data_IF_647827155706
#
_entry.id   IF_647827155706
#
_cell.length_a   1.000
_cell.length_b   1.000
_cell.length_c   1.000
_cell.angle_alpha   90.00
_cell.angle_beta   90.00
_cell.angle_gamma   90.00
#
_symmetry.space_group_name_H-M   'P 1'
#
loop_
_entity.id
_entity.type
_entity.pdbx_description
1 polymer ?
#
# COMPACT_ATOMS: atom_id res chain seq x y z
N UNK A 1 -8.88 -16.31 8.26
CA UNK A 1 -8.34 -14.75 8.00
C UNK A 1 -9.76 -14.27 8.55
N UNK A 2 -9.77 -13.06 9.06
CA UNK A 2 -10.53 -11.71 9.06
C UNK A 2 -11.17 -10.84 7.98
N UNK A 3 -12.05 -10.71 7.83
CA UNK A 3 -13.00 -9.89 6.94
C UNK A 3 -13.26 -8.44 7.53
N UNK A 4 -13.34 -7.44 6.91
CA UNK A 4 -14.06 -5.86 7.30
C UNK A 4 -14.24 -5.31 6.59
N UNK A 5 -14.53 -4.51 6.31
CA UNK A 5 -15.06 -3.08 5.31
C UNK A 5 -14.45 -2.40 4.88
N UNK A 6 -14.28 -1.83 3.79
CA UNK A 6 -12.77 -1.16 3.26
C UNK A 6 -13.98 0.43 3.58
N UNK A 7 -13.48 1.24 4.38
CA UNK A 7 -14.11 2.42 5.10
C UNK A 7 -15.51 1.80 5.27
N UNK A 8 -16.19 2.49 4.86
CA UNK A 8 -17.59 2.55 4.26
C UNK A 8 -18.45 2.25 3.39
N UNK A 9 -17.45 1.67 2.59
CA UNK A 9 -17.87 0.53 2.14
C UNK A 9 -18.52 -0.27 1.70
N UNK A 10 -19.06 -0.91 0.86
CA UNK A 10 -19.64 -2.51 0.99
C UNK A 10 -19.07 -3.56 1.06
N UNK A 11 -17.54 -3.04 0.31
CA UNK A 11 -16.58 -4.20 0.31
C UNK A 11 -15.97 -4.61 1.42
N UNK A 12 -15.81 -6.06 1.21
CA UNK A 12 -15.60 -6.90 2.17
C UNK A 12 -13.85 -7.17 1.78
N UNK A 13 -12.89 -6.39 2.35
CA UNK A 13 -11.55 -7.05 2.22
C UNK A 13 -10.66 -7.95 3.04
N UNK A 14 -9.94 -8.62 3.38
CA UNK A 14 -9.27 -9.39 4.40
C UNK A 14 -8.27 -8.21 5.16
N UNK A 15 -7.75 -8.57 6.22
CA UNK A 15 -7.08 -7.28 7.39
C UNK A 15 -5.81 -7.19 6.81
N UNK A 16 -5.15 -7.69 6.11
CA UNK A 16 -4.14 -7.67 5.50
C UNK A 16 -4.54 -8.02 3.77
N UNK A 17 -3.82 -6.66 3.29
CA UNK A 17 -3.40 -6.40 1.47
C UNK A 17 -2.39 -6.60 1.10
N UNK A 18 -2.08 -8.20 0.51
CA UNK A 18 -0.98 -8.47 -0.66
C UNK A 18 -0.34 -7.30 -1.43
N UNK A 19 1.06 -6.52 -0.83
CA UNK A 19 1.48 -5.28 -1.98
C UNK A 19 2.63 -6.08 -3.02
N UNK A 20 1.90 -6.17 -3.88
CA UNK A 20 2.33 -6.88 -5.48
C UNK A 20 3.81 -5.75 -6.35
N UNK A 21 4.58 -4.67 -5.43
CA UNK A 21 5.35 -4.15 -5.64
C UNK A 21 6.81 -5.09 -5.69
N UNK A 22 6.79 -6.30 -5.11
CA UNK A 22 7.52 -7.26 -4.95
C UNK A 22 7.64 -8.24 -6.39
N UNK A 23 6.86 -8.72 -6.97
CA UNK A 23 6.39 -9.24 -7.96
C UNK A 23 6.78 -8.61 -9.29
N UNK A 24 7.36 -8.75 -10.35
CA UNK A 24 7.92 -8.24 -11.43
C UNK A 24 9.51 -8.94 -12.18
N UNK A 25 9.73 -8.31 -13.21
CA UNK A 25 10.45 -8.98 -13.88
C UNK A 25 11.80 -7.78 -13.02
N UNK A 26 12.83 -8.25 -12.51
CA UNK A 26 14.30 -8.04 -11.92
C UNK A 26 14.79 -6.62 -12.78
N UNK A 27 14.65 -6.91 -14.28
CA UNK A 27 15.53 -6.68 -15.10
C UNK A 27 14.99 -4.86 -15.59
N UNK A 28 13.17 -5.15 -15.23
CA UNK A 28 12.28 -4.00 -15.88
C UNK A 28 12.11 -2.60 -14.12
N UNK A 29 12.21 -1.45 -14.81
CA UNK A 29 11.99 -0.81 -13.82
C UNK A 29 12.80 -0.59 -12.67
N UNK A 30 12.74 -0.06 -11.62
CA UNK A 30 13.01 0.70 -10.63
C UNK A 30 13.86 -0.37 -9.38
N UNK A 31 13.22 -1.72 -9.69
CA UNK A 31 13.51 -2.56 -8.20
C UNK A 31 13.81 -3.89 -9.06
N UNK A 32 15.48 -4.32 -8.82
CA UNK A 32 16.32 -5.54 -8.76
C UNK A 32 16.17 -6.39 -7.99
N UNK A 33 15.12 -6.24 -7.11
CA UNK A 33 15.17 -7.35 -6.08
C UNK A 33 13.53 -7.39 -6.03
N UNK A 34 13.21 -7.10 -7.31
CA UNK A 34 11.46 -7.99 -7.34
C UNK A 34 11.77 -9.48 -7.82
N UNK A 35 10.58 -10.41 -7.91
CA UNK A 35 10.54 -11.52 -7.99
C UNK A 35 9.77 -11.57 -9.52
N UNK A 36 10.25 -12.58 -9.92
CA UNK A 36 9.57 -12.96 -11.31
C UNK A 36 8.78 -13.82 -11.42
N UNK A 37 7.73 -14.18 -12.08
CA UNK A 37 6.76 -15.00 -12.06
C UNK A 37 7.15 -16.53 -11.32
N UNK A 38 7.96 -17.05 -12.00
CA UNK A 38 8.39 -18.41 -10.91
C UNK A 38 8.72 -18.36 -9.83
N UNK A 39 9.51 -17.69 -9.25
CA UNK A 39 9.39 -17.26 -7.92
C UNK A 39 8.06 -16.49 -7.43
N UNK A 40 7.53 -15.65 -7.74
CA UNK A 40 5.97 -15.28 -7.69
C UNK A 40 4.87 -16.17 -7.25
N UNK A 41 4.68 -17.30 -8.02
CA UNK A 41 3.74 -17.89 -8.41
C UNK A 41 3.16 -18.60 -7.19
N UNK A 42 4.26 -19.06 -5.68
CA UNK A 42 4.03 -19.86 -4.96
C UNK A 42 3.50 -19.18 -3.87
N UNK A 43 4.14 -17.87 -4.04
CA UNK A 43 3.44 -16.99 -2.96
C UNK A 43 2.12 -16.15 -2.79
N UNK A 44 2.41 -15.96 -4.31
CA UNK A 44 0.87 -15.88 -4.64
C UNK A 44 -0.24 -16.23 -4.06
N UNK A 45 -0.37 -18.02 -4.51
CA UNK A 45 -1.16 -18.95 -4.27
C UNK A 45 -1.36 -18.86 -2.94
N UNK A 46 0.02 -19.65 -2.01
CA UNK A 46 -0.28 -19.51 -0.38
C UNK A 46 -0.96 -18.16 0.23
N UNK A 47 -0.97 -16.82 -0.42
CA UNK A 47 -1.76 -15.67 -0.07
C UNK A 47 -3.53 -16.16 0.02
N UNK A 48 -3.63 -16.37 -1.53
CA UNK A 48 -5.02 -17.10 -1.80
C UNK A 48 -5.08 -17.85 -0.75
N UNK A 49 -4.82 -18.96 -0.90
CA UNK A 49 -5.27 -20.10 0.24
C UNK A 49 -4.93 -19.72 1.60
N UNK A 50 -4.54 -18.78 2.34
CA UNK A 50 -4.78 -18.70 3.47
C UNK A 50 -5.98 -17.05 3.35
N UNK A 51 -6.73 -17.24 2.72
CA UNK A 51 -7.71 -16.26 2.43
C UNK A 51 -7.68 -14.82 2.22
N UNK A 52 -6.50 -14.63 2.09
CA UNK A 52 -6.14 -13.03 1.38
C UNK A 52 -6.85 -12.68 0.60
N UNK A 53 -7.85 -11.91 0.25
CA UNK A 53 -8.02 -11.53 -0.98
C UNK A 53 -8.04 -10.56 -1.82
N UNK A 54 -7.39 -9.47 -0.39
CA UNK A 54 -7.11 -8.35 -1.49
C UNK A 54 -5.49 -7.76 -2.12
N UNK A 55 -5.04 -7.33 -2.92
CA UNK A 55 -4.37 -7.41 -3.47
C UNK A 55 -3.77 -6.17 -4.18
N UNK A 56 -2.72 -5.72 -3.73
CA UNK A 56 -2.55 -4.19 -4.59
C UNK A 56 -0.98 -3.80 -5.60
N UNK A 57 -1.55 -3.75 -6.39
CA UNK A 57 -0.32 -3.60 -7.31
C UNK A 57 -0.12 -1.48 -7.97
N UNK A 58 0.43 -1.75 -8.78
CA UNK A 58 0.61 -0.62 -9.90
C UNK A 58 1.10 -0.30 -11.08
N UNK A 59 0.53 0.23 -12.09
CA UNK A 59 1.00 0.33 -13.62
C UNK A 59 2.51 0.46 -13.64
N UNK A 60 3.04 0.93 -12.88
CA UNK A 60 4.75 1.35 -12.85
C UNK A 60 5.45 0.04 -11.94
N UNK A 61 4.63 -0.36 -11.40
CA UNK A 61 5.84 -1.54 -10.54
C UNK A 61 5.97 -2.30 -11.97
N UNK A 62 7.91 -2.59 -12.12
CA UNK A 62 8.59 -3.33 -12.91
C UNK A 62 8.25 -3.16 -13.82
N UNK A 63 7.79 -1.96 -14.85
CA UNK A 63 7.14 -1.55 -15.93
C UNK A 63 5.81 -2.19 -16.34
N UNK A 64 5.07 -2.37 -15.59
CA UNK A 64 3.80 -3.38 -15.53
C UNK A 64 4.21 -4.50 -15.61
N UNK A 65 4.94 -5.20 -15.15
CA UNK A 65 4.99 -6.83 -15.30
C UNK A 65 4.56 -7.30 -14.38
N UNK A 66 4.18 -6.61 -13.04
CA UNK A 66 3.62 -6.42 -11.70
C UNK A 66 2.41 -7.19 -11.79
N UNK A 67 1.34 -5.86 -12.25
CA UNK A 67 0.26 -6.11 -12.67
C UNK A 67 -0.11 -7.68 -13.69
N UNK A 68 1.05 -8.11 -14.96
CA UNK A 68 0.89 -9.24 -15.41
C UNK A 68 0.74 -10.55 -15.11
N UNK A 69 1.93 -10.46 -13.87
CA UNK A 69 2.03 -11.79 -13.25
C UNK A 69 0.71 -11.97 -12.09
N UNK A 70 0.35 -10.71 -11.43
CA UNK A 70 -0.74 -10.63 -10.48
C UNK A 70 -1.97 -11.59 -11.41
N UNK A 71 -2.61 -10.70 -12.43
CA UNK A 71 -3.01 -11.19 -13.12
C UNK A 71 -3.21 -12.30 -13.73
N UNK A 72 -2.02 -13.58 -14.32
CA UNK A 72 -2.25 -14.53 -13.97
C UNK A 72 -2.40 -15.25 -12.85
N UNK A 73 -2.08 -15.12 -12.35
CA UNK A 73 -1.70 -16.11 -11.14
C UNK A 73 -3.26 -15.76 -10.48
N UNK A 74 -3.90 -14.58 -10.48
CA UNK A 74 -5.48 -15.07 -9.80
C UNK A 74 -6.25 -15.23 -10.36
N UNK A 75 -6.32 -15.26 -12.29
CA UNK A 75 -7.02 -16.48 -13.17
C UNK A 75 -6.74 -17.79 -12.75
N UNK A 76 -5.24 -17.99 -12.88
CA UNK A 76 -5.40 -19.65 -12.36
C UNK A 76 -5.60 -20.24 -10.94
N UNK A 77 -5.71 -19.04 -9.68
CA UNK A 77 -5.92 -19.48 -8.44
C UNK A 77 -6.95 -19.28 -7.70
N UNK A 78 -7.60 -18.35 -8.10
CA UNK A 78 -9.13 -17.41 -7.47
C UNK A 78 -10.17 -17.04 -8.24
N UNK A 79 -11.34 -17.10 -7.76
CA UNK A 79 -12.04 -16.94 -8.78
C UNK A 79 -12.02 -15.34 -8.74
N UNK A 80 -12.58 -14.67 -9.83
CA UNK A 80 -12.02 -13.01 -10.22
C UNK A 80 -13.38 -12.17 -8.88
N UNK A 81 -14.33 -12.79 -8.83
CA UNK A 81 -14.96 -12.54 -8.18
C UNK A 81 -14.89 -12.62 -7.16
N UNK A 82 -14.06 -13.15 -6.52
CA UNK A 82 -13.42 -13.32 -5.03
C UNK A 82 -12.71 -12.82 -4.41
N UNK A 83 -11.89 -12.09 -5.43
CA UNK A 83 -10.74 -10.97 -4.91
C UNK A 83 -10.61 -9.53 -4.99
N UNK A 84 -10.06 -8.65 -4.23
CA UNK A 84 -10.14 -7.28 -4.90
C UNK A 84 -8.45 -7.14 -4.98
N UNK A 85 -8.31 -6.69 -6.63
CA UNK A 85 -7.28 -6.33 -7.16
C UNK A 85 -7.42 -4.93 -6.97
N UNK A 86 -6.40 -4.09 -6.77
CA UNK A 86 -6.27 -2.56 -6.82
C UNK A 86 -5.18 -2.20 -7.60
N UNK A 87 -4.69 -1.20 -8.93
CA UNK A 87 -3.73 -0.67 -8.89
C UNK A 87 -3.96 0.83 -9.10
N UNK A 88 -2.62 1.25 -9.79
CA UNK A 88 -2.17 2.87 -9.13
C UNK A 88 -1.75 3.52 -10.96
N UNK A 89 -2.21 4.70 -11.08
CA UNK A 89 -1.95 5.77 -11.91
C UNK A 89 -0.76 6.88 -11.54
N UNK A 90 -0.28 7.58 -12.20
CA UNK A 90 0.29 9.04 -12.18
C UNK A 90 1.94 8.21 -12.74
N UNK A 91 2.49 7.08 -12.67
CA UNK A 91 4.22 7.21 -12.90
C UNK A 91 3.96 6.79 -14.02
N UNK A 92 5.66 7.42 -14.56
CA UNK A 92 5.59 7.41 -16.01
C UNK A 92 5.91 6.04 -17.04
N UNK A 93 4.76 5.85 -17.68
CA UNK A 93 4.53 4.30 -18.31
C UNK A 93 5.65 4.49 -19.71
N UNK A 94 5.91 5.48 -20.36
CA UNK A 94 6.29 5.56 -21.87
C UNK A 94 6.99 6.99 -21.55
N UNK A 95 8.02 7.21 -22.41
CA UNK A 95 8.85 8.42 -22.88
C UNK A 95 7.80 9.34 -23.54
N UNK A 96 8.10 10.78 -23.11
CA UNK A 96 7.68 12.09 -24.15
C UNK A 96 6.47 12.45 -22.82
N UNK A 97 5.49 13.46 -23.96
CA UNK A 97 4.50 14.10 -23.42
C UNK A 97 3.52 12.68 -22.94
N UNK A 98 2.83 13.59 -22.15
CA UNK A 98 1.38 12.16 -21.59
C UNK A 98 1.77 10.93 -21.34
N UNK A 99 3.30 10.38 -20.94
CA UNK A 99 3.65 9.40 -20.26
C UNK A 99 3.45 9.06 -19.20
N UNK A 100 2.72 10.09 -18.43
CA UNK A 100 3.12 10.10 -16.78
C UNK A 100 1.69 11.27 -16.42
N UNK A 101 1.46 11.02 -15.13
CA UNK A 101 0.51 12.40 -14.42
C UNK A 101 -1.07 11.69 -14.14
N UNK A 102 -1.71 12.65 -14.22
CA UNK A 102 -3.25 12.39 -13.39
C UNK A 102 -3.99 13.21 -14.42
N UNK A 103 -3.69 13.54 -15.70
CA UNK A 103 -4.61 14.22 -16.90
C UNK A 103 -5.57 13.09 -16.97
N UNK A 104 -6.93 14.05 -17.78
CA UNK A 104 -7.80 13.17 -18.39
C UNK A 104 -7.24 12.15 -18.98
N UNK A 105 -6.33 12.03 -20.63
CA UNK A 105 -5.67 11.53 -21.25
C UNK A 105 -5.06 10.49 -20.33
N UNK A 106 -3.76 10.45 -19.56
CA UNK A 106 -3.52 9.63 -18.87
C UNK A 106 -3.96 8.28 -18.05
N UNK A 107 -5.20 9.25 -17.07
CA UNK A 107 -5.83 8.22 -16.71
C UNK A 107 -6.70 7.32 -17.27
N UNK A 108 -7.24 7.86 -18.24
CA UNK A 108 -8.14 6.61 -19.31
C UNK A 108 -7.19 5.79 -20.03
N UNK A 109 -6.03 6.37 -20.47
CA UNK A 109 -5.19 5.36 -21.33
C UNK A 109 -4.50 4.07 -20.45
N UNK A 110 -4.33 4.67 -19.19
CA UNK A 110 -3.40 3.73 -17.78
C UNK A 110 -4.04 2.94 -18.06
N UNK A 111 -5.63 3.50 -17.47
CA UNK A 111 -7.29 2.19 -17.14
C UNK A 111 -7.50 0.81 -17.91
N UNK A 112 -7.29 1.25 -19.23
CA UNK A 112 -6.96 0.23 -19.99
C UNK A 112 -5.86 -0.66 -20.92
N UNK A 113 -4.56 0.38 -20.57
CA UNK A 113 -3.49 -0.62 -20.40
C UNK A 113 -3.30 -1.46 -19.00
N UNK A 114 -3.80 -0.90 -17.91
CA UNK A 114 -3.92 -1.97 -16.72
C UNK A 114 -4.77 -2.89 -16.93
N UNK A 115 -6.21 -2.80 -17.28
CA UNK A 115 -6.81 -3.84 -17.40
C UNK A 115 -6.38 -5.10 -18.26
N UNK A 116 -5.94 -4.28 -19.37
CA UNK A 116 -5.28 -5.50 -20.83
C UNK A 116 -4.10 -6.60 -19.94
N UNK A 117 -2.81 -5.41 -18.98
CA UNK A 117 -1.91 -6.61 -18.28
C UNK A 117 -2.39 -7.00 -17.01
N UNK A 118 -3.53 -7.01 -16.84
CA UNK A 118 -4.32 -7.99 -15.49
C UNK A 118 -5.01 -9.07 -16.17
N UNK A 119 -5.25 -8.88 -17.40
CA UNK A 119 -6.62 -9.64 -18.55
C UNK A 119 -7.47 -9.81 -17.05
N UNK A 120 -8.21 -8.68 -17.53
CA UNK A 120 -9.57 -8.78 -16.54
C UNK A 120 -10.07 -7.58 -17.35
N UNK A 121 -11.77 -7.52 -17.26
CA UNK A 121 -12.62 -6.24 -17.60
C UNK A 121 -12.65 -5.02 -15.97
N UNK A 122 -12.49 -5.55 -15.27
CA UNK A 122 -12.52 -4.54 -14.68
C UNK A 122 -11.63 -4.52 -13.37
N UNK A 123 -10.90 -3.61 -12.51
CA UNK A 123 -10.44 -3.61 -11.13
C UNK A 123 -11.21 -3.11 -9.80
N UNK A 124 -11.16 -3.12 -8.76
CA UNK A 124 -11.92 -3.02 -7.76
C UNK A 124 -11.67 -2.02 -7.55
N UNK A 125 -10.24 -1.54 -7.04
CA UNK A 125 -10.06 0.02 -6.63
C UNK A 125 -8.48 0.43 -7.23
N UNK A 126 -9.34 1.77 -8.39
CA UNK A 126 -8.22 2.79 -9.21
C UNK A 126 -7.73 3.56 -7.94
N UNK A 127 -6.62 3.77 -8.10
CA UNK A 127 -5.95 4.56 -6.72
C UNK A 127 -5.16 5.56 -7.95
N UNK A 128 -5.39 6.78 -7.64
CA UNK A 128 -3.81 7.93 -7.69
C UNK A 128 -2.88 7.64 -6.98
N UNK A 129 -1.82 7.61 -7.36
CA UNK A 129 -0.36 7.11 -6.53
C UNK A 129 0.29 8.37 -6.18
N UNK A 130 0.05 9.28 -6.54
CA UNK A 130 0.58 10.85 -6.13
C UNK A 130 -0.55 11.91 -6.85
N UNK A 131 -0.58 12.83 -5.76
CA UNK A 131 -1.09 13.65 -5.89
C UNK A 131 -0.26 14.54 -7.08
N UNK A 132 -0.89 15.64 -8.23
CA UNK A 132 -0.39 15.93 -9.48
C UNK A 132 -0.98 17.40 -9.27
N UNK A 133 0.88 18.15 -9.00
CA UNK A 133 0.82 19.27 -8.91
C UNK A 133 0.26 20.25 -10.51
N UNK A 134 0.57 19.37 -11.64
CA UNK A 134 0.52 20.37 -12.61
C UNK A 134 -0.73 20.39 -13.08
N UNK A 135 -2.25 19.54 -13.10
CA UNK A 135 -3.05 19.31 -13.23
C UNK A 135 -4.15 19.69 -12.30
N UNK A 136 -5.41 20.49 -13.02
CA UNK A 136 -6.51 20.84 -12.27
C UNK A 136 -7.18 19.46 -11.55
N UNK A 137 -6.83 19.87 -9.89
CA UNK A 137 -8.43 18.23 -9.25
C UNK A 137 -9.22 18.02 -9.96
N UNK A 138 -10.33 19.20 -10.41
CA UNK A 138 -11.29 18.82 -11.70
C UNK A 138 -11.12 18.18 -12.27
N UNK A 139 -10.09 18.02 -13.11
CA UNK A 139 -10.15 17.29 -14.39
C UNK A 139 -9.35 16.10 -13.80
N UNK A 140 -8.87 15.49 -12.66
CA UNK A 140 -8.59 14.59 -12.03
C UNK A 140 -9.49 13.58 -12.09
N UNK A 141 -10.55 14.05 -11.03
CA UNK A 141 -11.78 13.76 -10.46
C UNK A 141 -13.12 13.54 -11.28
N UNK A 142 -12.86 14.22 -12.24
CA UNK A 142 -13.97 14.35 -13.51
C UNK A 142 -13.62 13.02 -14.28
N UNK A 143 -12.27 12.52 -14.73
CA UNK A 143 -11.77 11.49 -15.41
C UNK A 143 -11.99 10.18 -14.34
N UNK A 144 -11.81 10.31 -13.58
CA UNK A 144 -11.94 8.89 -12.21
C UNK A 144 -13.09 8.59 -11.83
N UNK A 145 -14.25 9.89 -12.06
CA UNK A 145 -15.82 9.52 -12.11
C UNK A 145 -16.28 8.67 -13.18
N UNK A 146 -15.88 9.35 -14.42
CA UNK A 146 -15.62 8.59 -15.89
C UNK A 146 -15.21 7.57 -16.17
N UNK A 147 -14.43 6.68 -14.94
CA UNK A 147 -13.62 5.30 -15.20
C UNK A 147 -14.86 4.82 -14.41
N UNK A 148 -15.58 4.92 -13.44
CA UNK A 148 -16.36 4.53 -12.48
C UNK A 148 -17.26 4.03 -12.86
N UNK A 149 -18.00 5.30 -13.91
CA UNK A 149 -19.26 4.94 -14.83
C UNK A 149 -18.74 4.46 -16.35
N UNK A 150 -18.25 4.30 -16.72
CA UNK A 150 -17.48 3.12 -17.49
C UNK A 150 -17.46 1.85 -17.13
N UNK A 151 -17.71 1.46 -15.72
CA UNK A 151 -17.51 0.14 -15.06
C UNK A 151 -16.07 -0.39 -15.22
N UNK A 152 -14.54 -0.01 -15.08
CA UNK A 152 -13.22 -0.20 -15.68
C UNK A 152 -12.92 -0.34 -14.00
N UNK A 153 -13.37 0.21 -13.31
CA UNK A 153 -13.35 0.72 -11.55
C UNK A 153 -14.80 0.35 -10.95
N UNK A 154 -14.42 -0.32 -9.48
CA UNK A 154 -15.65 -0.20 -8.97
C UNK A 154 -15.63 0.96 -7.45
N UNK A 155 -14.33 0.88 -7.17
CA UNK A 155 -13.99 2.50 -6.45
C UNK A 155 -12.54 2.85 -6.79
N UNK A 156 -12.69 4.22 -6.15
CA UNK A 156 -11.38 4.95 -6.31
C UNK A 156 -10.47 5.48 -4.98
N UNK A 157 -9.42 5.12 -5.02
CA UNK A 157 -8.77 5.52 -3.66
C UNK A 157 -7.63 6.61 -4.09
N UNK A 158 -6.98 7.18 -3.31
CA UNK A 158 -5.82 8.08 -3.34
C UNK A 158 -4.63 7.52 -2.44
N UNK A 159 -3.44 7.78 -2.89
CA UNK A 159 -2.36 7.73 -2.17
C UNK A 159 -1.32 8.48 -2.16
N UNK A 160 -0.59 8.50 -0.76
CA UNK A 160 0.35 9.44 -0.15
C UNK A 160 0.55 11.31 -0.78
N UNK A 161 -0.20 11.85 -0.05
CA UNK A 161 -0.30 13.21 -0.07
C UNK A 161 -0.90 14.47 1.18
N UNK A 162 -0.68 15.38 1.47
CA UNK A 162 -0.92 16.13 2.47
C UNK A 162 -2.62 16.04 2.51
N UNK A 163 -2.88 16.29 3.72
CA UNK A 163 -4.33 16.11 4.61
C UNK A 163 -5.36 17.32 3.61
N UNK A 164 -4.15 18.49 3.47
CA UNK A 164 -5.80 19.21 2.97
C UNK A 164 -5.74 19.49 1.45
N UNK A 165 -4.58 18.66 0.64
CA UNK A 165 -4.69 18.45 -0.30
C UNK A 165 -6.17 17.25 -0.98
N UNK A 166 -6.00 15.78 -0.18
CA UNK A 166 -6.99 15.42 0.41
C UNK A 166 -8.21 15.72 0.41
N UNK A 167 -8.65 16.64 1.57
CA UNK A 167 -9.47 17.14 1.89
C UNK A 167 -10.10 17.99 0.97
N UNK A 168 -9.78 18.56 -0.10
CA UNK A 168 -10.05 19.72 -1.22
C UNK A 168 -10.61 18.79 -2.19
N UNK A 169 -9.17 17.82 -2.25
CA UNK A 169 -10.25 16.61 -3.50
C UNK A 169 -11.38 16.28 -3.21
N UNK A 170 -12.16 15.91 -1.79
CA UNK A 170 -13.19 14.93 -1.66
C UNK A 170 -14.43 16.17 -1.48
N UNK A 171 -13.48 17.56 -1.28
CA UNK A 171 -15.14 18.39 -1.08
C UNK A 171 -15.39 18.90 -2.56
N UNK A 172 -14.13 18.75 -3.56
CA UNK A 172 -14.45 19.10 -5.09
C UNK A 172 -15.17 18.08 -5.48
N UNK A 173 -15.10 16.42 -5.47
CA UNK A 173 -15.61 15.17 -5.70
C UNK A 173 -17.50 15.67 -5.15
N UNK A 174 -17.86 16.56 -3.93
CA UNK A 174 -18.78 16.06 -3.36
C UNK A 174 -19.64 17.47 -3.97
N UNK A 175 -18.87 18.66 -4.36
CA UNK A 175 -19.54 19.52 -4.93
C UNK A 175 -20.35 19.32 -6.40
N UNK A 176 -19.30 18.52 -6.72
CA UNK A 176 -19.78 18.22 -8.41
C UNK A 176 -20.69 16.73 -8.43
N UNK A 177 -21.08 16.49 -7.48
CA UNK A 177 -21.82 14.97 -7.49
C UNK A 177 -20.97 13.82 -8.65
N UNK A 178 -19.71 13.58 -8.19
CA UNK A 178 -18.80 12.94 -8.36
C UNK A 178 -18.06 11.69 -7.74
N UNK A 179 -18.06 10.47 -7.95
CA UNK A 179 -17.54 9.47 -7.02
C UNK A 179 -16.47 10.06 -5.90
N UNK A 180 -16.52 10.07 -5.03
CA UNK A 180 -15.69 10.07 -3.68
C UNK A 180 -14.87 8.90 -3.60
N UNK A 181 -13.40 9.11 -3.07
CA UNK A 181 -12.17 8.31 -3.02
C UNK A 181 -12.89 7.38 -1.40
N UNK A 182 -12.57 6.12 -1.91
CA UNK A 182 -13.18 4.84 -0.70
C UNK A 182 -11.67 4.73 0.18
N UNK A 183 -10.73 4.82 -0.36
CA UNK A 183 -9.31 4.63 0.56
C UNK A 183 -8.37 5.75 0.87
N UNK A 184 -7.41 6.19 1.48
CA UNK A 184 -6.31 6.66 1.75
C UNK A 184 -5.10 5.52 1.77
N UNK A 185 -4.34 5.61 0.94
CA UNK A 185 -2.88 4.42 0.80
C UNK A 185 -1.94 5.76 0.97
N UNK A 186 -1.34 5.50 2.78
CA UNK A 186 -0.54 6.49 3.63
C UNK A 186 0.53 5.89 3.69
N UNK A 187 1.51 6.31 4.70
CA UNK A 187 3.27 6.28 4.93
C UNK A 187 2.54 5.67 6.21
N UNK A 188 2.70 4.67 6.94
CA UNK A 188 2.20 4.44 8.58
C UNK A 188 3.36 3.23 8.73
N UNK A 189 3.97 3.72 9.91
CA UNK A 189 4.56 2.32 10.92
C UNK A 189 5.22 2.97 11.78
N UNK A 190 5.98 2.17 12.74
CA UNK A 190 6.64 2.36 14.13
C UNK A 190 7.09 3.65 14.07
N UNK A 191 8.19 3.55 12.47
CA UNK A 191 9.52 4.75 12.43
C UNK A 191 9.01 5.95 11.68
N UNK A 192 7.44 5.81 11.03
CA UNK A 192 7.10 7.06 10.47
C UNK A 192 5.39 7.15 11.09
N UNK A 193 5.16 8.21 11.72
CA UNK A 193 3.70 8.34 12.42
C UNK A 193 2.96 9.74 12.08
N UNK A 194 3.62 10.86 11.40
CA UNK A 194 3.08 11.96 11.09
C UNK A 194 2.03 11.79 10.47
N UNK A 195 1.03 10.88 9.77
CA UNK A 195 0.18 10.83 9.50
C UNK A 195 -0.92 10.39 10.58
N UNK A 196 -0.37 10.43 11.68
CA UNK A 196 -1.66 10.44 12.18
C UNK A 196 -1.61 11.83 13.03
N UNK A 197 -1.21 12.85 12.82
CA UNK A 197 -1.49 14.45 13.14
C UNK A 197 -2.99 14.55 12.23
N UNK A 198 -2.91 14.38 11.11
CA UNK A 198 -4.20 15.04 10.37
C UNK A 198 -4.53 13.94 9.36
N UNK A 199 -3.82 13.30 8.42
CA UNK A 199 -4.72 12.41 7.48
C UNK A 199 -5.04 10.99 8.31
N UNK A 200 -4.91 10.64 9.36
CA UNK A 200 -5.64 9.33 9.46
C UNK A 200 -7.33 9.74 10.49
N UNK A 201 -7.36 10.94 11.39
CA UNK A 201 -8.45 12.04 11.64
C UNK A 201 -9.17 11.90 10.63
N UNK A 202 -8.65 12.82 9.86
CA UNK A 202 -9.70 13.12 8.34
C UNK A 202 -10.01 12.29 7.97
N UNK A 203 -9.44 10.55 7.01
CA UNK A 203 -9.76 9.70 6.91
C UNK A 203 -11.08 9.08 7.70
N UNK A 204 -10.94 8.90 9.15
CA UNK A 204 -12.38 8.74 10.42
C UNK A 204 -13.19 9.40 10.36
N UNK A 205 -12.69 10.80 10.21
CA UNK A 205 -14.06 11.45 10.02
C UNK A 205 -14.97 11.95 8.54
N UNK A 206 -14.14 11.21 7.53
CA UNK A 206 -14.57 10.85 6.17
C UNK A 206 -15.25 9.77 5.85
N UNK A 207 -15.50 8.98 6.89
CA UNK A 207 -15.66 6.90 6.45
C UNK A 207 -14.33 6.62 5.45
N UNK A 208 -13.52 6.51 5.17
CA UNK A 208 -12.33 6.63 4.30
C UNK A 208 -11.58 5.30 4.83
N UNK A 209 -11.68 4.10 3.80
CA UNK A 209 -10.41 2.95 4.15
C UNK A 209 -9.25 3.56 4.30
N UNK A 210 -8.41 2.91 5.58
CA UNK A 210 -6.91 3.15 5.51
C UNK A 210 -6.09 1.80 4.88
N UNK A 211 -5.01 2.37 4.32
CA UNK A 211 -4.51 0.84 3.61
C UNK A 211 -3.26 1.10 3.54
N UNK A 212 -2.37 1.32 4.97
CA UNK A 212 -0.79 1.63 4.77
C UNK A 212 0.18 0.89 4.34
N UNK A 213 0.98 1.35 2.86
CA UNK A 213 2.21 0.95 2.81
C UNK A 213 3.41 1.27 3.41
N UNK A 214 4.14 -0.08 3.46
CA UNK A 214 5.87 0.08 4.20
C UNK A 214 5.25 -0.29 6.08
N UNK A 215 4.06 -1.31 6.48
CA UNK A 215 3.92 -1.46 7.69
C UNK A 215 5.04 -1.83 8.93
N UNK A 216 6.00 -2.22 7.74
CA UNK A 216 7.52 -3.15 8.31
C UNK A 216 8.62 -2.13 8.31
N UNK A 217 8.46 -0.97 7.74
CA UNK A 217 9.57 -0.24 7.39
C UNK A 217 10.63 -0.64 6.49
N UNK A 218 10.10 -1.34 5.30
CA UNK A 218 11.22 -1.60 4.05
C UNK A 218 11.93 -2.75 4.96
N UNK A 219 11.49 -3.23 5.40
CA UNK A 219 11.71 -4.65 6.11
C UNK A 219 13.05 -4.08 7.66
N UNK A 220 12.89 -2.72 8.17
CA UNK A 220 13.87 -2.09 9.27
C UNK A 220 13.51 -2.65 10.41
N UNK A 221 12.30 -2.68 10.40
CA UNK A 221 11.32 -3.56 11.60
C UNK A 221 11.41 -4.78 11.67
N UNK A 222 12.09 -5.67 10.80
CA UNK A 222 12.16 -6.93 11.04
C UNK A 222 13.39 -7.44 11.57
N UNK A 223 14.54 -7.01 11.33
CA UNK A 223 15.73 -7.28 11.57
C UNK A 223 16.82 -6.78 12.18
N UNK A 224 17.94 -7.34 12.87
CA UNK A 224 18.89 -6.30 13.35
C UNK A 224 19.60 -5.11 12.94
N UNK A 225 19.56 -3.68 13.65
CA UNK A 225 19.84 -2.53 12.63
C UNK A 225 20.67 -2.67 11.51
N UNK A 226 22.14 -3.17 11.91
CA UNK A 226 23.27 -3.19 11.27
C UNK A 226 23.03 -4.30 10.36
N UNK A 227 22.30 -4.97 10.36
CA UNK A 227 21.61 -6.40 9.49
C UNK A 227 21.40 -5.92 7.48
N UNK A 228 22.53 -5.90 6.97
CA UNK A 228 22.13 -5.42 5.40
C UNK A 228 21.34 -6.93 4.58
N UNK A 229 20.89 -6.72 4.01
CA UNK A 229 19.84 -7.20 2.48
C UNK A 229 20.24 -6.77 1.24
N UNK A 230 20.35 -7.12 0.59
CA UNK A 230 20.06 -6.96 -1.08
C UNK A 230 19.30 -5.60 -1.13
N UNK A 231 18.10 -6.01 -1.12
CA UNK A 231 16.62 -4.83 -0.62
C UNK A 231 17.45 -4.02 0.10
N UNK A 232 18.46 -3.95 1.28
CA UNK A 232 18.89 -2.97 1.81
C UNK A 232 19.62 -1.50 0.76
N UNK A 233 20.23 -2.67 0.01
CA UNK A 233 21.99 -2.07 -0.69
C UNK A 233 21.08 -1.24 -2.12
N UNK A 234 20.03 -2.26 -2.60
CA UNK A 234 19.39 -1.47 -3.97
C UNK A 234 18.54 -0.49 -3.59
N UNK A 235 18.15 -0.47 -2.70
CA UNK A 235 16.39 0.39 -2.34
C UNK A 235 17.04 1.68 -2.16
N UNK A 236 16.75 2.69 -3.32
CA UNK A 236 17.70 4.14 -3.31
C UNK A 236 16.39 4.91 -2.68
N UNK A 237 15.00 3.90 -3.35
CA UNK A 237 13.52 5.27 -2.17
C UNK A 237 13.48 4.84 -0.50
N UNK A 238 13.98 3.54 -0.23
CA UNK A 238 13.97 3.64 0.92
C UNK A 238 15.52 4.45 1.98
N UNK A 239 16.15 4.60 1.13
CA UNK A 239 17.41 5.66 1.63
C UNK A 239 16.98 6.69 1.87
N UNK A 240 15.94 7.33 0.90
CA UNK A 240 15.46 8.75 0.80
C UNK A 240 14.52 8.89 2.38
N UNK A 241 13.96 8.00 2.73
CA UNK A 241 12.84 7.48 3.97
C UNK A 241 13.50 7.52 4.86
N UNK A 242 14.88 7.04 5.20
CA UNK A 242 15.25 7.34 6.74
C UNK A 242 16.37 7.73 6.63
N UNK A 243 17.42 8.10 6.04
CA UNK A 243 18.24 8.88 5.95
C UNK A 243 18.81 9.89 6.85
N UNK A 244 17.62 10.68 7.33
CA UNK A 244 17.90 11.50 8.44
C UNK A 244 17.43 11.32 9.96
N UNK A 245 17.11 10.38 9.80
CA UNK A 245 16.36 9.89 11.61
C UNK A 245 17.17 8.67 12.06
N UNK A 246 18.10 8.06 11.58
CA UNK A 246 19.00 6.76 11.56
C UNK A 246 19.17 6.98 13.19
N UNK A 247 19.16 7.52 13.98
CA UNK A 247 19.77 7.43 15.48
C UNK A 247 18.21 7.56 16.36
N UNK A 248 17.38 8.03 15.53
CA UNK A 248 15.82 8.01 16.53
C UNK A 248 15.44 6.91 16.15
N UNK A 249 15.27 6.31 14.93
CA UNK A 249 14.69 4.95 14.53
C UNK A 249 15.65 3.94 14.78
N UNK A 250 16.81 4.02 15.21
CA UNK A 250 17.68 2.97 16.34
C UNK A 250 16.62 2.63 17.28
N UNK A 251 16.11 3.98 18.12
CA UNK A 251 15.67 3.55 19.44
C UNK A 251 14.52 2.90 19.31
N UNK A 252 13.78 3.09 18.31
CA UNK A 252 12.72 2.42 17.93
C UNK A 252 12.53 1.03 17.72
N UNK A 253 13.41 0.72 17.11
CA UNK A 253 13.70 -0.85 16.63
C UNK A 253 14.14 -1.50 17.74
N UNK A 254 14.82 -0.91 18.21
CA UNK A 254 15.12 -1.44 19.94
C UNK A 254 14.20 -1.67 20.59
N UNK A 255 13.39 -0.75 20.95
CA UNK A 255 11.75 -1.20 21.55
C UNK A 255 11.19 -2.21 20.71
N UNK A 256 10.97 -2.57 19.79
CA UNK A 256 10.20 -3.73 18.60
C UNK A 256 11.10 -4.78 19.32
N UNK A 257 12.22 -4.60 19.34
CA UNK A 257 13.46 -6.01 19.58
C UNK A 257 13.07 -6.34 20.97
N UNK A 258 12.72 -5.22 21.72
CA UNK A 258 12.38 -5.92 23.35
C UNK A 258 11.41 -6.76 23.31
N UNK A 259 9.82 -6.11 23.04
CA UNK A 259 8.90 -6.25 23.28
C UNK A 259 8.85 -7.65 22.35
N UNK A 260 9.10 -7.84 21.25
CA UNK A 260 9.34 -9.24 20.53
C UNK A 260 9.58 -10.46 21.36
N UNK A 261 10.98 -10.13 21.93
CA UNK A 261 12.03 -11.09 23.05
C UNK A 261 10.77 -11.33 24.19
N UNK A 262 10.49 -10.72 24.71
CA UNK A 262 9.43 -10.57 25.56
C UNK A 262 8.27 -11.25 25.58
N UNK A 263 7.74 -11.11 24.45
CA UNK A 263 6.70 -12.24 24.13
C UNK A 263 7.18 -13.40 22.88
N UNK A 264 8.09 -13.61 22.88
CA UNK A 264 8.81 -15.08 22.21
C UNK A 264 8.16 -15.28 20.48
N UNK A 265 8.19 -13.72 20.10
CA UNK A 265 7.58 -13.91 18.39
C UNK A 265 8.55 -12.92 17.92
N UNK A 266 8.70 -12.99 16.40
CA UNK A 266 8.96 -12.46 15.53
C UNK A 266 8.93 -10.85 15.33
N UNK A 267 9.78 -9.45 15.07
CA UNK A 267 9.51 -8.26 15.10
C UNK A 267 8.99 -8.45 14.57
N UNK A 268 8.85 -8.60 13.57
CA UNK A 268 7.57 -8.26 12.17
C UNK A 268 6.04 -8.50 13.21
N UNK A 269 5.76 -9.66 13.55
CA UNK A 269 4.43 -9.87 13.88
C UNK A 269 4.18 -8.56 15.05
N UNK A 270 5.48 -8.52 15.68
CA UNK A 270 5.41 -6.92 16.81
C UNK A 270 5.06 -5.38 15.98
N UNK A 271 5.59 -5.50 14.91
CA UNK A 271 5.52 -4.07 14.35
C UNK A 271 4.17 -4.05 13.46
N UNK A 272 3.78 -5.25 13.19
CA UNK A 272 2.89 -5.59 12.07
C UNK A 272 1.37 -5.10 13.03
N UNK A 273 1.32 -5.95 13.95
CA UNK A 273 0.38 -5.95 15.12
C UNK A 273 0.36 -4.50 15.65
N UNK A 274 1.01 -3.85 15.74
CA UNK A 274 0.82 -2.36 16.33
C UNK A 274 0.40 -1.72 14.81
N UNK A 275 0.51 -2.01 14.03
CA UNK A 275 -0.18 -1.14 12.44
C UNK A 275 -1.74 -1.13 12.39
N UNK A 276 -2.10 -3.29 13.02
CA UNK A 276 -2.71 -3.66 12.74
C UNK A 276 -4.02 -3.22 14.57
N UNK A 277 -3.44 -2.60 14.95
CA UNK A 277 -4.08 -2.44 16.18
C UNK A 277 -4.98 -0.81 16.35
N UNK A 278 -4.40 -0.45 15.21
CA UNK A 278 -5.02 1.15 14.90
C UNK A 278 -6.25 1.07 14.18
N UNK A 279 -6.94 2.22 14.97
CA UNK A 279 -8.81 1.70 14.63
C UNK A 279 -8.86 2.23 13.07
N UNK A 280 -8.65 2.95 12.58
CA UNK A 280 -8.30 3.88 11.34
C UNK A 280 -7.50 2.77 10.25
N UNK A 281 -7.27 1.80 10.70
CA UNK A 281 -6.65 0.82 9.52
C UNK A 281 -7.55 -0.26 9.20
N UNK A 282 -7.86 0.05 7.54
CA UNK A 282 -8.32 -1.13 7.48
C UNK A 282 -7.49 -2.41 7.38
N UNK A 283 -6.46 -2.41 6.48
CA UNK A 283 -5.53 -3.34 5.72
C UNK A 283 -4.53 -2.77 5.49
N UNK A 284 -3.18 -3.04 6.54
CA UNK A 284 -1.62 -2.96 5.83
C UNK A 284 -1.74 -3.57 4.88
N UNK A 285 -0.60 -2.86 3.52
CA UNK A 285 -0.41 -3.62 2.41
C UNK A 285 1.46 -4.61 2.92
N UNK A 286 0.93 -5.34 2.65
CA UNK A 286 2.09 -6.31 3.32
C UNK A 286 2.70 -6.58 1.84
N UNK A 287 4.35 -6.81 1.94
CA UNK A 287 5.02 -6.94 0.52
C UNK A 287 5.76 -8.21 1.23
N UNK A 288 5.63 -9.81 0.37
CA UNK A 288 6.17 -10.79 0.86
C UNK A 288 7.42 -11.09 -0.42
N UNK A 289 8.53 -11.57 0.35
CA UNK A 289 9.55 -11.74 -1.07
C UNK A 289 9.57 -13.59 -0.38
N UNK A 290 9.29 -13.66 0.39
CA UNK A 290 9.34 -15.34 0.95
C UNK A 290 8.20 -15.68 1.57
N UNK A 291 8.04 -17.47 1.47
CA UNK A 291 6.20 -17.59 2.09
C UNK A 291 6.52 -17.86 3.73
N UNK A 292 7.50 -17.29 4.24
CA UNK A 292 7.66 -17.28 5.53
C UNK A 292 7.30 -15.68 5.96
N UNK A 293 7.41 -14.34 4.95
CA UNK A 293 6.62 -13.56 5.40
C UNK A 293 5.18 -13.35 5.60
N UNK A 294 4.68 -14.26 4.60
CA UNK A 294 3.56 -14.27 4.70
C UNK A 294 2.54 -14.86 6.07
N UNK A 295 3.48 -16.17 6.85
CA UNK A 295 3.52 -16.55 8.06
C UNK A 295 3.33 -15.82 9.06
N UNK A 296 4.37 -14.89 9.12
CA UNK A 296 4.81 -13.90 10.35
C UNK A 296 3.58 -13.04 9.64
N UNK A 297 3.01 -12.38 8.73
CA UNK A 297 1.90 -11.15 8.41
C UNK A 297 0.78 -12.20 9.04
N UNK A 298 0.57 -13.10 8.50
CA UNK A 298 -0.96 -14.17 9.38
C UNK A 298 -0.79 -14.14 10.64
N UNK A 299 0.36 -14.62 11.31
CA UNK A 299 0.31 -14.41 12.91
C UNK A 299 0.25 -13.09 13.69
N UNK A 300 0.62 -12.30 12.77
CA UNK A 300 0.23 -10.96 13.38
C UNK A 300 -1.41 -10.33 13.73
N UNK A 301 -2.65 -11.08 12.89
CA UNK A 301 -3.85 -11.18 13.17
C UNK A 301 -4.51 -11.55 14.45
N UNK A 302 -3.45 -12.39 15.17
CA UNK A 302 -3.56 -13.15 16.27
C UNK A 302 -3.26 -12.32 17.66
N UNK A 303 -1.88 -11.10 17.62
CA UNK A 303 -0.92 -11.01 18.31
C UNK A 303 -1.70 -9.69 19.03
N UNK A 304 -2.85 -9.54 19.91
CA UNK A 304 -3.18 -8.58 20.80
C UNK A 304 -2.20 -8.14 21.59
N UNK A 305 -1.93 -6.60 21.24
CA UNK A 305 -0.32 -5.61 22.36
C UNK A 305 -1.66 -5.44 23.26
N UNK A 306 -0.64 -5.57 24.51
CA UNK A 306 -1.24 -4.42 25.62
C UNK A 306 -0.86 -3.38 25.55
N UNK A 307 -1.77 -2.49 25.99
CA UNK A 307 -1.74 -0.73 26.20
C UNK A 307 0.06 -0.13 26.73
N UNK A 308 0.39 -1.29 27.70
CA UNK A 308 2.09 -1.20 28.15
C UNK A 308 2.78 -1.50 27.50
N UNK A 309 2.36 -2.23 26.30
CA UNK A 309 3.40 -2.43 25.04
C UNK A 309 3.25 -1.51 23.91
N UNK A 310 2.45 -1.18 23.48
CA UNK A 310 1.92 0.30 22.81
C UNK A 310 2.55 1.32 23.22
N UNK A 311 2.91 1.62 24.79
CA UNK A 311 2.94 3.06 24.97
C UNK A 311 4.80 2.85 25.07
N UNK A 312 5.81 1.09 25.17
CA UNK A 312 6.74 1.02 24.88
C UNK A 312 7.37 1.27 23.41
N UNK A 313 6.78 1.02 22.65
CA UNK A 313 6.63 0.92 21.11
C UNK A 313 6.62 2.70 20.33
N UNK A 314 5.84 3.09 20.98
CA UNK A 314 5.89 4.89 20.73
C UNK A 314 6.65 5.47 21.45
N UNK A 315 6.86 5.71 22.80
CA UNK A 315 7.87 6.37 23.76
C UNK A 315 8.93 6.87 23.10
N UNK A 316 10.18 5.79 21.77
CA UNK A 316 10.92 6.19 21.53
C UNK A 316 10.82 7.06 20.28
N UNK A 317 9.41 7.75 19.66
CA UNK A 317 9.16 8.31 18.81
C UNK A 317 9.75 9.30 18.52
N UNK A 318 10.29 9.42 17.70
CA UNK A 318 10.86 11.34 17.42
C UNK A 318 9.76 11.73 15.94
N UNK A 319 9.32 13.05 15.94
CA UNK A 319 8.57 13.99 15.07
C UNK A 319 9.63 13.72 13.47
N UNK A 320 9.15 13.25 12.40
CA UNK A 320 10.01 13.70 11.23
C UNK A 320 9.37 14.43 10.43
N UNK A 321 10.36 15.08 9.19
CA UNK A 321 9.82 15.86 8.39
C UNK A 321 8.79 15.30 7.45
N UNK A 322 8.00 15.53 6.54
CA UNK A 322 6.98 14.79 6.32
C UNK A 322 7.86 14.11 4.74
N UNK A 323 7.98 13.20 4.05
CA UNK A 323 8.49 12.49 3.18
C UNK A 323 7.39 11.30 2.43
N UNK A 324 8.15 10.59 1.55
CA UNK A 324 7.19 9.74 0.50
C UNK A 324 6.68 10.22 -0.54
N UNK A 325 6.16 11.80 -0.70
CA UNK A 325 5.23 11.69 -1.29
C UNK A 325 5.52 13.32 -2.07
N UNK A 326 6.83 13.89 -1.33
CA UNK A 326 7.39 15.76 -1.88
C UNK A 326 8.16 15.54 -2.46
#
# INVERSE_FOLDING_TARGET
MNYIKLGTTGLDVSRLCLGCMTYGLPDRGNHAWTLDEEASRPILRKAIEAGINFFDTANVYSDGTSEEIVGRAIRDFARRDEVVIATKVHGRMRPGPNGAGLSRKAIMTEIDASLVRLGTDYVDLYQIHRFDHDVPVEETLEALHDVVKAGKTRYIGASSMYAWQFATMLHVAEANGWTRFATMQNYVNLLYREEEREMLPLCAAEGIGVIPWSPLARGRLTRDWNAATERSQTDQFGRTLYAATVEADRKVVEAVTAVAADRGVPRAQVALAWVLAKPDVSAPIVGASKATHLDDAIAALGLGLTQGEIVRLEEPYLPHAVVGFS
#
